data_IF_429979568308
#
_entry.id   IF_429979568308
#
_cell.length_a   1.000
_cell.length_b   1.000
_cell.length_c   1.000
_cell.angle_alpha   90.00
_cell.angle_beta   90.00
_cell.angle_gamma   90.00
#
_symmetry.space_group_name_H-M   'P 1'
#
loop_
_entity.id
_entity.type
_entity.pdbx_description
1 polymer ?
#
# COMPACT_ATOMS: atom_id res chain seq x y z
N UNK A 1 48.51 -40.74 11.60
CA UNK A 1 47.89 -39.54 12.42
C UNK A 1 46.76 -40.14 12.81
N UNK A 2 46.65 -40.21 13.87
CA UNK A 2 45.03 -40.44 14.63
C UNK A 2 43.73 -39.89 14.49
N UNK A 3 42.69 -39.93 13.39
CA UNK A 3 42.10 -39.33 12.96
C UNK A 3 40.70 -39.28 13.50
N UNK A 4 40.59 -39.91 14.81
CA UNK A 4 39.43 -40.08 15.64
C UNK A 4 39.10 -39.24 16.87
N UNK A 5 38.18 -38.82 16.93
CA UNK A 5 37.55 -38.52 18.49
C UNK A 5 36.54 -39.10 19.31
N UNK A 6 36.98 -38.76 20.32
CA UNK A 6 36.59 -39.27 21.91
C UNK A 6 35.27 -38.37 22.44
N UNK A 7 33.78 -38.76 22.15
CA UNK A 7 32.86 -38.17 22.49
C UNK A 7 32.65 -38.13 23.76
N UNK A 8 32.61 -36.76 25.24
CA UNK A 8 32.06 -37.50 26.50
C UNK A 8 30.34 -37.90 26.04
N UNK A 9 30.11 -39.34 26.97
CA UNK A 9 28.72 -39.52 27.17
C UNK A 9 27.49 -38.63 27.21
N UNK A 10 27.51 -37.18 27.29
CA UNK A 10 26.76 -36.29 27.57
C UNK A 10 26.79 -35.80 26.26
N UNK A 11 28.17 -35.08 25.57
CA UNK A 11 28.40 -34.61 24.20
C UNK A 11 27.80 -35.29 22.92
N UNK A 12 27.91 -37.10 23.54
CA UNK A 12 27.33 -38.05 22.41
C UNK A 12 25.62 -38.25 22.31
N UNK A 13 24.99 -37.66 23.46
CA UNK A 13 23.85 -37.97 23.70
C UNK A 13 23.32 -36.58 23.21
N UNK A 14 23.37 -35.25 23.11
CA UNK A 14 23.45 -34.06 22.63
C UNK A 14 23.04 -34.20 21.10
N UNK A 15 24.60 -34.55 20.54
CA UNK A 15 24.39 -34.95 19.33
C UNK A 15 23.72 -35.82 18.85
N UNK A 16 22.79 -37.02 19.13
CA UNK A 16 22.06 -38.18 18.77
C UNK A 16 21.08 -37.71 19.11
N UNK A 17 20.61 -35.98 19.81
CA UNK A 17 19.10 -36.13 19.98
C UNK A 17 19.23 -34.49 18.96
N UNK A 18 20.25 -34.10 18.23
CA UNK A 18 20.47 -33.11 17.23
C UNK A 18 20.18 -33.87 16.40
N UNK A 19 20.69 -35.05 15.82
CA UNK A 19 20.82 -35.63 14.77
C UNK A 19 19.68 -36.30 14.23
N UNK A 20 18.81 -36.65 15.29
CA UNK A 20 17.02 -37.29 14.86
C UNK A 20 15.95 -36.63 14.90
N UNK A 21 16.37 -34.93 16.04
CA UNK A 21 15.42 -34.38 15.89
C UNK A 21 15.68 -32.77 15.70
N UNK A 22 16.78 -32.21 15.42
CA UNK A 22 17.36 -31.08 14.71
C UNK A 22 16.63 -30.69 13.51
N UNK A 23 16.01 -29.81 13.51
CA UNK A 23 15.09 -28.85 12.19
C UNK A 23 16.29 -28.45 11.27
N UNK A 24 17.31 -28.19 11.78
CA UNK A 24 18.56 -27.34 10.76
C UNK A 24 19.35 -28.53 10.47
N UNK A 25 19.11 -28.66 8.85
CA UNK A 25 19.44 -29.83 7.65
C UNK A 25 21.17 -29.87 8.18
N UNK A 26 21.89 -28.45 8.26
CA UNK A 26 23.80 -28.64 8.62
C UNK A 26 24.20 -29.15 9.79
N UNK A 27 23.22 -28.47 10.94
CA UNK A 27 23.35 -29.14 12.28
C UNK A 27 23.56 -30.79 12.20
N UNK A 28 22.24 -31.46 11.53
CA UNK A 28 22.14 -33.09 11.72
C UNK A 28 23.55 -33.38 10.88
N UNK A 29 23.62 -32.84 9.67
CA UNK A 29 25.27 -33.38 9.32
C UNK A 29 26.41 -33.33 9.63
N UNK A 30 26.74 -32.33 10.36
CA UNK A 30 27.22 -31.83 11.51
C UNK A 30 27.44 -32.99 12.88
N UNK A 31 26.49 -33.26 13.50
CA UNK A 31 26.19 -33.91 14.22
C UNK A 31 26.30 -35.41 14.17
N UNK A 32 26.27 -35.94 12.66
CA UNK A 32 26.27 -37.09 12.43
C UNK A 32 27.97 -37.69 12.00
N UNK A 33 28.56 -36.81 11.17
CA UNK A 33 29.93 -36.41 10.95
C UNK A 33 30.47 -36.70 12.27
N UNK A 34 30.47 -36.52 13.42
CA UNK A 34 30.92 -36.18 14.82
C UNK A 34 31.37 -37.51 15.31
N UNK A 35 29.70 -38.43 15.29
CA UNK A 35 29.40 -39.18 16.31
C UNK A 35 30.31 -40.57 15.17
N UNK A 36 29.86 -40.36 13.98
CA UNK A 36 31.02 -41.36 12.95
C UNK A 36 32.13 -41.36 13.23
N UNK A 37 32.82 -39.93 13.67
CA UNK A 37 34.10 -40.18 14.16
C UNK A 37 34.41 -40.99 15.64
N UNK A 38 33.39 -41.15 16.30
CA UNK A 38 33.68 -41.06 17.72
C UNK A 38 33.18 -42.94 17.29
N UNK A 39 32.80 -42.84 16.68
CA UNK A 39 32.52 -44.66 16.52
C UNK A 39 33.55 -45.52 15.53
N UNK A 40 34.82 -44.47 15.27
CA UNK A 40 36.03 -45.10 14.53
C UNK A 40 35.85 -45.24 12.91
N UNK A 41 34.93 -44.94 12.06
CA UNK A 41 34.52 -45.11 10.97
C UNK A 41 35.60 -44.05 10.09
N UNK A 42 36.30 -44.83 8.94
CA UNK A 42 36.85 -44.31 8.36
C UNK A 42 36.96 -42.68 7.28
N UNK A 43 37.49 -41.75 7.38
CA UNK A 43 37.24 -40.67 6.77
C UNK A 43 36.58 -40.89 5.41
N UNK A 44 37.09 -41.55 5.06
CA UNK A 44 36.81 -41.98 3.30
C UNK A 44 35.07 -42.36 3.11
N UNK A 45 35.37 -43.59 4.42
CA UNK A 45 33.17 -44.08 4.17
C UNK A 45 32.81 -42.73 4.62
N UNK A 46 33.44 -41.98 5.73
CA UNK A 46 32.02 -40.64 6.09
C UNK A 46 31.94 -39.42 4.79
N UNK A 47 33.11 -39.34 4.20
CA UNK A 47 33.29 -38.76 3.14
C UNK A 47 31.81 -39.30 1.72
N UNK A 48 32.02 -40.66 1.33
CA UNK A 48 31.48 -41.49 0.60
C UNK A 48 29.77 -40.87 0.96
N UNK A 49 29.87 -41.79 2.39
CA UNK A 49 28.20 -41.89 3.23
C UNK A 49 27.41 -40.51 2.91
N UNK A 50 28.57 -39.47 3.41
CA UNK A 50 28.07 -38.50 3.88
C UNK A 50 27.95 -37.61 2.75
N UNK A 51 27.91 -37.63 1.43
CA UNK A 51 28.57 -36.85 0.37
C UNK A 51 29.19 -35.51 0.61
N UNK A 52 30.26 -35.57 1.53
CA UNK A 52 30.85 -34.66 1.62
C UNK A 52 32.83 -34.97 1.93
N UNK A 53 33.33 -33.54 2.15
CA UNK A 53 35.02 -33.62 1.79
C UNK A 53 35.35 -34.02 2.91
N UNK A 54 36.54 -34.56 2.63
CA UNK A 54 36.89 -35.02 4.09
C UNK A 54 37.62 -33.52 4.92
N UNK A 55 38.06 -32.50 3.73
CA UNK A 55 38.39 -31.15 4.27
C UNK A 55 36.77 -30.98 5.18
N UNK A 56 35.99 -30.99 5.20
CA UNK A 56 34.43 -30.33 6.04
C UNK A 56 34.53 -31.41 7.12
N UNK A 57 34.97 -32.70 7.02
CA UNK A 57 35.21 -33.56 8.43
C UNK A 57 36.58 -32.84 9.24
N UNK A 58 37.65 -32.50 8.58
CA UNK A 58 38.09 -32.31 9.69
C UNK A 58 38.12 -30.56 10.21
N UNK A 59 37.29 -30.05 9.48
CA UNK A 59 36.80 -28.69 10.07
C UNK A 59 35.96 -28.80 11.15
N UNK A 60 34.97 -29.73 11.33
CA UNK A 60 34.15 -29.80 12.34
C UNK A 60 35.03 -31.00 13.13
N UNK A 61 35.47 -31.61 13.02
CA UNK A 61 36.79 -32.32 14.23
C UNK A 61 37.52 -31.30 14.76
N UNK A 62 37.96 -30.38 14.05
CA UNK A 62 38.92 -29.39 14.51
C UNK A 62 38.18 -28.19 15.59
N UNK A 63 36.87 -28.00 15.06
CA UNK A 63 36.01 -27.46 15.67
C UNK A 63 35.19 -27.22 16.80
N UNK A 64 35.20 -28.70 17.40
CA UNK A 64 34.24 -29.34 18.56
C UNK A 64 35.82 -29.84 19.01
N UNK A 65 36.61 -29.68 18.92
CA UNK A 65 37.84 -30.17 19.58
C UNK A 65 38.62 -28.56 20.52
N UNK A 66 38.05 -27.23 19.64
CA UNK A 66 38.32 -26.33 20.17
C UNK A 66 37.27 -25.72 20.87
N UNK A 67 36.28 -25.86 20.62
CA UNK A 67 34.81 -25.31 21.21
C UNK A 67 33.90 -26.38 21.92
N UNK A 68 34.02 -27.35 21.99
CA UNK A 68 33.08 -28.77 22.06
C UNK A 68 31.63 -28.60 21.57
N UNK A 69 31.00 -29.00 22.23
CA UNK A 69 29.56 -28.66 21.67
C UNK A 69 28.96 -27.54 21.26
N UNK A 70 29.08 -26.99 21.99
CA UNK A 70 28.76 -25.02 21.21
C UNK A 70 29.15 -24.83 19.90
N UNK A 71 30.81 -25.28 19.60
CA UNK A 71 31.00 -24.80 18.56
C UNK A 71 29.91 -25.67 17.02
N UNK A 72 29.65 -26.85 17.49
CA UNK A 72 28.92 -27.98 16.54
C UNK A 72 27.22 -27.32 16.23
N UNK A 73 26.86 -27.24 17.15
CA UNK A 73 25.27 -26.79 17.81
C UNK A 73 25.21 -25.47 17.80
N UNK A 74 25.71 -24.58 18.25
CA UNK A 74 25.86 -23.10 18.82
C UNK A 74 25.47 -22.44 17.27
N UNK A 75 24.44 -21.93 16.95
CA UNK A 75 24.02 -20.56 15.96
C UNK A 75 25.11 -19.68 16.04
N UNK A 76 25.83 -19.50 14.77
CA UNK A 76 26.50 -18.24 15.38
C UNK A 76 25.99 -17.10 15.46
N UNK A 77 24.87 -16.67 16.23
CA UNK A 77 24.33 -15.76 16.89
C UNK A 77 25.43 -14.78 17.44
N UNK A 78 26.58 -15.17 18.41
CA UNK A 78 27.12 -13.78 18.20
C UNK A 78 28.27 -13.11 17.32
N UNK A 79 28.67 -14.18 16.59
CA UNK A 79 29.85 -13.38 15.61
C UNK A 79 29.28 -12.39 14.68
N UNK A 80 27.56 -12.63 14.33
CA UNK A 80 26.59 -11.93 13.51
C UNK A 80 26.13 -10.79 14.15
N UNK A 81 25.99 -10.47 15.66
CA UNK A 81 25.39 -9.48 16.30
C UNK A 81 26.31 -8.40 16.24
N UNK A 82 27.84 -8.87 16.44
CA UNK A 82 28.46 -7.78 16.76
C UNK A 82 29.30 -7.17 14.94
N UNK A 83 28.89 -7.58 14.52
CA UNK A 83 29.19 -7.76 12.56
C UNK A 83 27.81 -6.54 12.08
N UNK A 84 27.12 -6.66 12.57
CA UNK A 84 25.77 -6.13 12.08
C UNK A 84 25.02 -4.84 12.33
N UNK A 85 25.89 -4.13 13.68
CA UNK A 85 25.78 -2.77 14.08
C UNK A 85 25.44 -2.08 12.87
N UNK A 86 25.71 -2.32 11.21
CA UNK A 86 25.68 -1.25 10.22
C UNK A 86 23.84 -1.32 9.76
N UNK A 87 23.24 -2.73 10.50
CA UNK A 87 22.52 -2.84 10.18
C UNK A 87 21.31 -1.76 10.91
N UNK A 88 21.32 -1.36 12.02
CA UNK A 88 20.68 -0.29 12.61
C UNK A 88 20.72 1.07 11.79
N UNK A 89 22.29 1.32 11.73
CA UNK A 89 22.05 2.62 10.96
C UNK A 89 21.68 2.76 9.57
N UNK A 90 21.60 1.64 9.09
CA UNK A 90 20.60 1.93 7.94
C UNK A 90 19.35 1.55 8.27
N UNK A 91 18.80 0.80 9.06
CA UNK A 91 17.47 1.16 9.14
C UNK A 91 17.16 2.43 9.28
N UNK A 92 17.90 3.33 10.28
CA UNK A 92 17.67 4.85 10.33
C UNK A 92 17.70 5.26 9.46
N UNK A 93 18.64 5.03 8.20
CA UNK A 93 18.57 5.62 7.19
C UNK A 93 17.62 6.34 6.28
N UNK A 94 17.10 4.70 5.85
CA UNK A 94 15.64 3.97 5.26
C UNK A 94 14.56 4.43 5.61
N UNK A 95 14.68 4.84 6.86
CA UNK A 95 13.15 5.05 7.80
C UNK A 95 13.00 6.78 7.99
N UNK A 96 14.18 7.29 7.99
CA UNK A 96 13.94 8.68 8.76
C UNK A 96 14.57 9.84 7.94
N UNK A 97 16.06 9.27 6.89
CA UNK A 97 16.63 10.05 6.16
C UNK A 97 16.28 10.01 5.08
N UNK A 98 16.57 11.09 3.73
CA UNK A 98 16.58 10.92 2.61
C UNK A 98 18.45 11.13 2.19
N UNK A 99 18.53 10.15 1.18
CA UNK A 99 19.62 10.10 0.15
C UNK A 99 20.29 11.17 0.15
N UNK A 100 19.49 12.39 -0.42
CA UNK A 100 19.86 13.44 -0.53
C UNK A 100 20.99 14.02 0.89
N UNK A 101 20.50 13.82 1.66
CA UNK A 101 21.05 14.30 2.72
C UNK A 101 22.72 13.96 3.29
N UNK A 102 23.45 12.76 2.39
CA UNK A 102 23.93 11.88 2.11
C UNK A 102 24.90 12.50 0.54
N UNK A 103 24.88 13.58 0.33
CA UNK A 103 25.26 13.97 -1.43
C UNK A 103 24.49 13.21 -2.52
N UNK A 104 23.98 12.28 -2.51
CA UNK A 104 22.96 11.55 -3.26
C UNK A 104 22.34 12.07 -4.43
N UNK A 105 22.46 12.45 -5.24
CA UNK A 105 21.08 13.14 -6.28
C UNK A 105 19.96 11.88 -6.73
N UNK A 106 19.05 11.60 -5.93
CA UNK A 106 18.36 10.66 -5.41
C UNK A 106 17.55 10.85 -4.33
N UNK A 107 15.89 10.54 -4.88
CA UNK A 107 15.02 11.07 -3.94
C UNK A 107 14.66 9.59 -2.80
N UNK A 108 15.28 8.54 -3.51
CA UNK A 108 14.99 7.42 -2.53
C UNK A 108 16.15 6.80 -2.28
N UNK A 109 16.58 5.68 -1.12
CA UNK A 109 17.15 4.93 -1.16
C UNK A 109 17.10 3.30 -1.96
N UNK A 110 18.05 2.49 -2.32
CA UNK A 110 18.17 1.83 -3.03
C UNK A 110 19.38 0.94 -2.08
N UNK A 111 19.67 -0.61 -2.47
CA UNK A 111 20.24 -1.36 -1.97
C UNK A 111 21.42 -0.83 -2.41
N UNK A 112 21.64 -0.53 -3.75
CA UNK A 112 22.98 -0.08 -3.99
C UNK A 112 23.42 0.88 -3.26
N UNK A 113 22.88 2.00 -3.27
CA UNK A 113 23.33 3.20 -2.66
C UNK A 113 23.62 3.27 -1.44
N UNK A 114 22.88 1.88 -0.55
CA UNK A 114 23.41 1.70 1.21
C UNK A 114 24.94 1.29 1.20
N UNK A 115 24.77 0.25 0.07
CA UNK A 115 25.79 -0.45 -0.36
C UNK A 115 26.99 0.39 -0.24
N UNK A 116 27.29 1.64 -1.00
CA UNK A 116 28.28 2.74 -1.44
C UNK A 116 28.58 3.38 -0.45
N UNK A 117 27.48 4.32 0.52
CA UNK A 117 27.55 4.49 1.70
C UNK A 117 28.24 4.13 2.59
N UNK A 118 28.03 2.66 3.02
CA UNK A 118 28.22 1.51 4.01
C UNK A 118 29.86 1.44 3.54
N UNK A 119 30.36 1.37 2.38
CA UNK A 119 31.75 1.03 1.84
C UNK A 119 32.92 2.41 2.50
N UNK A 120 31.90 3.28 2.08
CA UNK A 120 32.60 4.71 1.66
C UNK A 120 33.18 5.18 2.64
N UNK A 121 32.11 5.64 3.35
CA UNK A 121 32.05 6.47 4.87
C UNK A 121 31.93 5.71 6.27
N UNK A 122 31.66 4.13 5.81
CA UNK A 122 31.60 2.69 7.25
C UNK A 122 32.43 2.17 7.51
N UNK A 123 33.43 2.41 5.84
CA UNK A 123 34.74 0.75 5.51
C UNK A 123 34.09 -0.65 5.79
N UNK A 124 31.97 -0.61 5.51
CA UNK A 124 31.60 -2.05 5.43
C UNK A 124 31.39 -2.52 4.28
N UNK A 125 32.22 -3.66 3.67
CA UNK A 125 31.97 -4.39 2.54
C UNK A 125 30.95 -5.40 2.57
N UNK A 126 29.65 -4.67 2.29
CA UNK A 126 28.62 -5.93 2.08
C UNK A 126 28.22 -5.86 0.69
N UNK A 127 27.36 -7.05 0.13
CA UNK A 127 26.81 -6.94 -1.05
C UNK A 127 25.03 -6.45 -0.79
N UNK A 128 24.61 -6.02 -1.90
CA UNK A 128 23.65 -6.03 -2.25
C UNK A 128 22.65 -6.86 -1.68
N UNK A 129 22.84 -7.98 -2.10
CA UNK A 129 21.29 -8.82 -1.77
C UNK A 129 21.27 -9.17 -0.08
N UNK A 130 22.68 -9.02 0.25
CA UNK A 130 22.77 -8.72 2.15
C UNK A 130 21.94 -7.79 2.66
N UNK A 131 22.23 -6.83 2.38
CA UNK A 131 21.48 -5.60 2.47
C UNK A 131 19.77 -5.51 2.41
N UNK A 132 19.38 -6.53 1.04
CA UNK A 132 18.04 -6.75 0.73
C UNK A 132 17.61 -7.47 1.59
N UNK A 133 18.26 -8.92 2.04
CA UNK A 133 17.54 -9.81 2.59
C UNK A 133 17.72 -9.33 4.16
N UNK A 134 18.62 -8.69 4.52
CA UNK A 134 18.55 -8.00 5.85
C UNK A 134 17.44 -6.72 6.29
N UNK A 135 16.98 -5.94 5.43
CA UNK A 135 16.22 -5.22 5.46
C UNK A 135 14.89 -5.79 5.58
N UNK A 136 14.42 -7.34 4.36
CA UNK A 136 13.32 -7.51 4.58
C UNK A 136 13.40 -8.81 6.29
N UNK A 137 14.12 -9.00 6.13
CA UNK A 137 13.89 -9.81 7.78
C UNK A 137 13.81 -8.61 9.11
N UNK A 138 14.67 -7.32 8.56
CA UNK A 138 13.74 -6.35 9.86
C UNK A 138 12.65 -5.87 9.67
N UNK A 139 11.76 -6.35 8.82
CA UNK A 139 10.25 -6.08 8.17
C UNK A 139 9.94 -5.29 7.54
N UNK A 140 11.11 -5.09 6.82
CA UNK A 140 10.66 -3.65 5.95
C UNK A 140 10.72 -4.14 4.60
N UNK A 141 9.62 -3.54 3.55
CA UNK A 141 9.31 -4.04 2.33
C UNK A 141 9.46 -3.08 1.48
N UNK A 142 9.43 -3.53 0.03
CA UNK A 142 10.27 -2.94 -1.03
C UNK A 142 8.55 -2.32 -1.79
N UNK A 143 7.89 -1.33 -1.37
CA UNK A 143 6.41 -1.02 -2.02
C UNK A 143 6.04 0.54 -2.65
N UNK A 144 5.02 1.10 -2.83
CA UNK A 144 4.98 2.15 -3.74
C UNK A 144 4.64 3.36 -2.43
N UNK A 145 5.13 4.00 -2.07
CA UNK A 145 4.73 5.26 -1.25
C UNK A 145 3.05 5.27 -1.36
N UNK A 146 1.97 5.54 -0.57
CA UNK A 146 0.84 6.49 -0.76
C UNK A 146 1.49 8.23 -0.59
N UNK A 147 1.03 9.22 -1.62
CA UNK A 147 0.97 10.22 -1.37
C UNK A 147 0.23 10.55 -0.61
N UNK A 148 1.12 11.60 0.48
CA UNK A 148 -0.05 12.85 1.50
C UNK A 148 0.06 13.64 1.53
N UNK A 149 -0.75 14.38 1.29
CA UNK A 149 -0.79 15.66 1.33
C UNK A 149 -0.89 16.52 2.47
N UNK A 150 0.43 17.82 2.17
CA UNK A 150 1.05 18.77 3.12
C UNK A 150 0.26 18.93 4.43
N UNK A 151 0.45 20.18 5.27
CA UNK A 151 -0.52 20.56 6.35
C UNK A 151 -1.78 20.44 6.34
N UNK A 152 -2.37 19.78 7.04
CA UNK A 152 -3.67 19.87 7.79
C UNK A 152 -4.27 21.07 7.41
N UNK A 153 -5.84 21.21 7.26
CA UNK A 153 -6.69 22.29 7.22
C UNK A 153 -6.60 22.83 8.94
N UNK A 154 -5.69 24.27 9.04
CA UNK A 154 -5.89 24.03 10.47
C UNK A 154 -7.55 24.32 10.98
N UNK A 155 -8.28 24.43 10.42
CA UNK A 155 -9.56 24.57 10.67
C UNK A 155 -10.43 23.04 10.32
N UNK A 156 -10.22 21.93 10.06
CA UNK A 156 -10.20 21.12 9.54
C UNK A 156 -11.44 20.19 10.91
N UNK A 157 -10.82 20.14 12.39
CA UNK A 157 -11.92 19.67 13.27
C UNK A 157 -13.31 20.88 13.15
N UNK A 158 -13.08 22.36 13.43
CA UNK A 158 -14.55 22.67 13.52
C UNK A 158 -15.60 22.49 12.19
N UNK A 159 -14.86 22.77 10.57
CA UNK A 159 -15.53 22.36 9.60
C UNK A 159 -16.24 20.83 9.41
N UNK A 160 -15.41 19.65 9.86
CA UNK A 160 -16.01 18.50 9.95
C UNK A 160 -16.95 18.18 11.19
N UNK A 161 -16.56 19.34 12.69
CA UNK A 161 -17.74 19.26 13.24
C UNK A 161 -19.05 19.59 12.73
N UNK A 162 -18.84 20.98 12.33
CA UNK A 162 -20.19 21.06 11.72
C UNK A 162 -20.88 20.53 10.87
N UNK A 163 -20.37 19.60 9.66
CA UNK A 163 -20.81 19.00 8.76
C UNK A 163 -21.41 17.16 9.52
N UNK A 164 -20.85 17.21 10.58
CA UNK A 164 -21.65 15.95 11.56
C UNK A 164 -22.54 16.36 12.00
N UNK A 165 -22.38 17.80 12.85
CA UNK A 165 -23.79 18.45 13.60
C UNK A 165 -25.00 18.15 12.32
N UNK A 166 -24.23 18.90 11.34
CA UNK A 166 -25.76 19.08 10.11
C UNK A 166 -26.47 17.85 9.75
N UNK A 167 -25.39 16.55 9.99
CA UNK A 167 -25.57 14.74 9.54
C UNK A 167 -26.71 14.28 10.18
N UNK A 168 -26.10 14.65 11.84
CA UNK A 168 -26.87 14.11 13.16
C UNK A 168 -28.55 14.47 13.22
N UNK A 169 -28.30 15.83 12.87
CA UNK A 169 -29.88 16.21 13.22
C UNK A 169 -30.46 17.15 12.25
N UNK A 170 -29.96 16.59 11.26
CA UNK A 170 -31.03 16.71 9.52
C UNK A 170 -32.31 16.08 9.39
N UNK A 171 -33.24 17.78 9.47
CA UNK A 171 -34.61 17.60 9.37
C UNK A 171 -34.94 16.43 8.14
N UNK A 172 -36.24 15.95 8.33
CA UNK A 172 -36.73 15.08 7.29
C UNK A 172 -37.11 15.63 6.11
N UNK A 173 -37.89 16.56 6.14
CA UNK A 173 -37.54 17.93 4.62
C UNK A 173 -36.76 18.74 3.94
N UNK A 174 -35.60 18.26 4.64
CA UNK A 174 -33.91 18.28 4.08
C UNK A 174 -33.15 17.29 3.81
N UNK A 175 -31.92 17.51 2.32
CA UNK A 175 -31.50 16.55 2.08
C UNK A 175 -30.12 16.98 2.32
N UNK A 176 -29.42 16.23 2.39
CA UNK A 176 -27.72 16.27 2.67
C UNK A 176 -26.85 15.12 1.11
N UNK A 177 -26.24 15.82 0.29
CA UNK A 177 -25.19 14.99 -0.82
C UNK A 177 -24.05 15.52 -0.60
N UNK A 178 -23.00 14.73 -0.72
CA UNK A 178 -21.56 14.89 -1.32
C UNK A 178 -21.28 14.73 -2.16
N UNK A 179 -21.00 15.41 -2.71
CA UNK A 179 -20.80 15.99 -4.14
C UNK A 179 -19.40 15.87 -4.48
N UNK A 180 -18.80 15.32 -5.53
CA UNK A 180 -17.45 15.48 -6.10
C UNK A 180 -17.90 15.53 -7.83
N UNK A 181 -16.74 15.53 -8.76
CA UNK A 181 -16.53 15.50 -10.60
C UNK A 181 -15.18 14.03 -10.26
N UNK A 182 -15.94 13.63 -11.05
CA UNK A 182 -14.85 12.16 -11.52
C UNK A 182 -14.59 12.44 -13.21
N UNK A 183 -13.35 12.26 -13.71
CA UNK A 183 -12.69 12.18 -15.13
C UNK A 183 -12.59 10.72 -15.83
N UNK A 184 -13.55 10.66 -17.02
CA UNK A 184 -13.06 8.99 -18.04
C UNK A 184 -12.29 9.72 -18.74
N UNK A 185 -11.46 9.05 -19.14
CA UNK A 185 -10.35 8.65 -20.05
C UNK A 185 -10.85 7.92 -20.93
N UNK A 186 -10.63 8.32 -22.27
CA UNK A 186 -10.50 6.78 -23.29
C UNK A 186 -9.29 6.12 -22.98
N UNK A 187 -8.50 6.94 -22.26
CA UNK A 187 -6.63 6.04 -22.55
C UNK A 187 -7.09 5.74 -20.92
N UNK A 188 -7.48 3.91 -20.98
CA UNK A 188 -7.24 3.45 -19.14
C UNK A 188 -6.17 3.71 -18.70
N UNK A 189 -6.30 4.20 -17.43
CA UNK A 189 -5.59 4.14 -15.86
C UNK A 189 -5.36 2.68 -16.35
N UNK A 190 -3.71 1.86 -15.94
CA UNK A 190 -3.95 0.84 -15.81
C UNK A 190 -3.43 -0.22 -14.67
N UNK A 191 -4.15 -0.91 -14.24
CA UNK A 191 -4.34 -1.71 -12.67
C UNK A 191 -3.85 -3.31 -13.11
N UNK A 192 -4.00 -3.25 -11.86
CA UNK A 192 -3.97 -5.41 -11.88
C UNK A 192 -4.61 -5.80 -12.42
N UNK A 193 -4.49 -6.85 -12.83
CA UNK A 193 -5.24 -8.25 -13.60
C UNK A 193 -4.22 -9.29 -13.79
N UNK A 194 -5.03 -10.22 -13.73
CA UNK A 194 -5.45 -11.92 -13.99
C UNK A 194 -4.42 -11.74 -14.95
N UNK A 195 -3.13 -12.11 -15.11
CA UNK A 195 -2.42 -12.62 -16.61
C UNK A 195 -1.48 -14.06 -16.59
N UNK A 196 -1.35 -15.09 -17.36
CA UNK A 196 0.06 -15.60 -17.34
C UNK A 196 1.58 -15.37 -16.65
N UNK A 197 1.80 -16.22 -16.17
CA UNK A 197 3.11 -16.12 -15.79
C UNK A 197 4.05 -16.02 -16.71
N UNK A 198 5.08 -15.36 -16.75
CA UNK A 198 6.02 -14.63 -18.11
C UNK A 198 5.02 -14.62 -19.45
N UNK A 199 3.71 -14.08 -19.17
CA UNK A 199 3.11 -13.32 -20.35
C UNK A 199 2.47 -11.97 -19.52
N UNK A 200 3.30 -10.76 -20.37
CA UNK A 200 2.92 -9.60 -20.03
C UNK A 200 1.51 -9.60 -20.81
N UNK A 201 0.57 -9.03 -20.26
CA UNK A 201 -1.10 -8.48 -20.96
C UNK A 201 -0.76 -6.98 -21.33
N UNK A 202 -1.62 -7.21 -22.20
CA UNK A 202 -1.47 -5.80 -22.83
C UNK A 202 -2.73 -5.41 -23.22
N UNK A 203 -2.88 -3.84 -23.00
CA UNK A 203 -4.39 -3.18 -22.73
C UNK A 203 -4.01 -2.09 -24.22
N UNK A 204 -4.63 -2.59 -25.37
CA UNK A 204 -4.74 -1.17 -26.32
C UNK A 204 -5.54 -0.22 -26.07
N UNK A 205 -4.67 0.86 -26.18
CA UNK A 205 -5.32 2.53 -25.90
C UNK A 205 -5.56 2.99 -27.16
N UNK A 206 -6.54 3.59 -27.07
CA UNK A 206 -6.69 4.83 -28.89
C UNK A 206 -5.64 5.75 -29.08
N UNK A 207 -4.77 6.47 -27.93
CA UNK A 207 -3.73 6.89 -28.64
C UNK A 207 -4.22 8.28 -27.93
N UNK A 208 -5.41 9.29 -28.62
CA UNK A 208 -6.04 10.18 -28.35
C UNK A 208 -6.61 10.27 -26.85
N UNK A 209 -6.29 10.92 -25.81
CA UNK A 209 -6.94 11.07 -24.58
C UNK A 209 -7.92 11.55 -24.73
N UNK A 210 -9.17 11.67 -24.84
CA UNK A 210 -10.40 12.42 -24.79
C UNK A 210 -10.52 12.17 -23.10
N UNK A 211 -11.27 13.49 -22.65
CA UNK A 211 -11.87 13.56 -21.33
C UNK A 211 -13.11 13.92 -21.59
N UNK A 212 -13.45 13.31 -20.38
CA UNK A 212 -15.21 13.65 -19.96
C UNK A 212 -15.09 13.86 -18.50
N UNK A 213 -15.93 14.78 -17.86
CA UNK A 213 -15.99 14.96 -16.72
C UNK A 213 -17.89 14.75 -16.17
N UNK A 214 -17.88 14.37 -14.73
CA UNK A 214 -19.15 13.87 -14.20
C UNK A 214 -19.24 14.16 -13.15
N UNK A 215 -20.56 15.21 -12.95
CA UNK A 215 -20.25 16.09 -11.45
C UNK A 215 -21.63 15.13 -11.09
N UNK A 216 -21.36 14.30 -10.02
CA UNK A 216 -22.21 13.97 -9.18
C UNK A 216 -22.08 14.25 -7.49
N UNK A 217 -23.29 13.41 -6.65
CA UNK A 217 -23.70 13.51 -5.97
C UNK A 217 -24.40 12.74 -4.95
N UNK A 218 -23.73 11.80 -3.96
CA UNK A 218 -24.34 10.85 -3.24
C UNK A 218 -25.14 11.39 -2.04
N UNK A 219 -26.70 11.22 -2.10
CA UNK A 219 -27.79 10.72 -0.83
C UNK A 219 -26.84 10.48 0.45
N UNK A 220 -26.85 11.33 1.58
CA UNK A 220 -26.69 10.75 2.60
C UNK A 220 -27.21 9.71 3.28
N UNK A 221 -28.74 9.71 3.21
CA UNK A 221 -29.88 9.31 3.60
C UNK A 221 -29.80 7.92 3.08
N UNK A 222 -29.74 8.03 1.54
CA UNK A 222 -30.49 7.07 0.72
C UNK A 222 -29.23 6.39 0.11
N UNK A 223 -28.18 6.43 -0.33
CA UNK A 223 -27.06 6.26 -1.14
C UNK A 223 -27.17 6.58 -1.96
N UNK A 224 -28.51 7.11 -2.85
CA UNK A 224 -28.61 7.44 -4.17
C UNK A 224 -27.36 8.63 -5.05
N UNK A 225 -27.12 7.93 -6.15
CA UNK A 225 -26.24 9.07 -6.29
C UNK A 225 -27.26 9.86 -7.56
N UNK A 226 -26.77 11.31 -7.90
CA UNK A 226 -27.40 12.12 -8.91
C UNK A 226 -26.08 12.42 -9.59
N UNK A 227 -26.41 12.50 -11.06
CA UNK A 227 -25.15 12.85 -11.94
C UNK A 227 -25.60 14.39 -12.95
N UNK A 228 -24.62 14.54 -13.70
CA UNK A 228 -24.69 16.02 -14.62
C UNK A 228 -23.39 15.17 -15.30
N UNK A 229 -23.70 14.52 -16.49
CA UNK A 229 -22.57 14.72 -17.27
C UNK A 229 -21.99 15.98 -18.00
N UNK A 230 -20.86 16.36 -17.86
CA UNK A 230 -20.25 17.64 -18.86
C UNK A 230 -20.04 17.47 -20.19
N UNK A 231 -20.57 18.07 -20.63
CA UNK A 231 -20.06 18.88 -22.29
C UNK A 231 -19.10 18.02 -23.02
N UNK A 232 -18.51 17.63 -24.16
CA UNK A 232 -17.73 17.61 -24.74
C UNK A 232 -16.47 18.64 -24.79
N UNK A 233 -15.26 18.10 -24.22
CA UNK A 233 -14.17 19.23 -24.07
C UNK A 233 -14.40 20.42 -22.73
N UNK A 234 -15.48 20.12 -22.01
CA UNK A 234 -15.71 20.84 -20.84
C UNK A 234 -14.88 20.26 -20.08
N UNK A 235 -14.13 21.25 -19.30
CA UNK A 235 -13.34 21.19 -18.03
C UNK A 235 -14.14 20.87 -16.81
N UNK A 236 -13.44 20.54 -15.91
CA UNK A 236 -14.17 20.25 -14.55
C UNK A 236 -13.93 22.08 -13.93
N UNK A 237 -15.08 22.55 -14.28
CA UNK A 237 -15.84 24.14 -14.29
C UNK A 237 -17.15 24.58 -13.22
N UNK A 238 -17.14 25.59 -13.23
CA UNK A 238 -17.92 26.63 -12.73
C UNK A 238 -19.07 26.04 -13.43
N UNK A 239 -19.66 26.12 -14.76
CA UNK A 239 -20.59 25.77 -15.27
C UNK A 239 -21.00 24.37 -14.94
N UNK A 240 -20.29 23.26 -14.99
CA UNK A 240 -20.52 21.96 -14.64
C UNK A 240 -21.30 22.11 -13.67
N UNK A 241 -20.62 22.68 -12.59
CA UNK A 241 -21.21 22.75 -11.20
C UNK A 241 -22.40 23.26 -11.00
N UNK A 242 -22.82 24.37 -11.70
CA UNK A 242 -23.81 24.72 -11.63
C UNK A 242 -25.20 24.00 -12.29
N UNK A 243 -24.70 23.60 -13.31
CA UNK A 243 -25.49 22.45 -14.55
C UNK A 243 -26.38 21.74 -12.98
N UNK A 244 -25.06 20.65 -12.50
CA UNK A 244 -25.14 19.81 -11.10
C UNK A 244 -26.50 20.00 -10.13
N UNK A 245 -26.18 21.28 -9.80
CA UNK A 245 -27.24 22.48 -8.54
C UNK A 245 -28.23 22.35 -9.19
N UNK A 246 -28.51 22.69 -10.28
CA UNK A 246 -30.05 22.66 -11.40
C UNK A 246 -30.45 21.41 -11.28
N UNK A 247 -29.71 20.43 -11.09
CA UNK A 247 -30.49 18.88 -11.39
C UNK A 247 -31.00 18.75 -9.83
N UNK A 248 -29.94 18.88 -8.71
CA UNK A 248 -30.28 18.38 -7.65
C UNK A 248 -31.26 19.23 -7.34
N UNK A 249 -31.50 20.70 -7.68
CA UNK A 249 -32.84 21.08 -7.21
C UNK A 249 -34.34 20.65 -7.70
N UNK A 250 -34.32 20.09 -9.08
CA UNK A 250 -35.32 19.43 -9.75
C UNK A 250 -35.31 18.07 -9.09
N UNK A 251 -34.04 17.26 -9.11
CA UNK A 251 -34.24 15.97 -8.13
C UNK A 251 -34.62 15.61 -6.79
N UNK A 252 -34.60 17.10 -6.17
CA UNK A 252 -35.00 16.69 -4.51
C UNK A 252 -35.74 18.66 -4.52
N UNK A 253 -36.70 18.44 -5.74
CA UNK A 253 -37.78 19.18 -5.46
C UNK A 253 -38.84 19.42 -4.50
N UNK A 254 -39.06 18.47 -3.78
CA UNK A 254 -39.68 18.01 -2.45
C UNK A 254 -39.37 18.39 -1.12
N UNK A 255 -38.42 18.69 -0.79
CA UNK A 255 -37.44 19.11 -0.22
C UNK A 255 -37.01 20.47 -0.30
N UNK A 256 -37.22 20.87 1.14
CA UNK A 256 -37.10 22.67 1.72
C UNK A 256 -36.13 22.87 1.48
N UNK A 257 -34.81 22.21 1.85
CA UNK A 257 -33.28 22.66 1.90
C UNK A 257 -32.45 21.39 1.19
N UNK A 258 -31.60 21.98 0.22
CA UNK A 258 -30.83 21.10 -0.60
C UNK A 258 -29.32 21.32 0.37
N UNK A 259 -28.71 20.69 1.02
CA UNK A 259 -27.00 21.17 1.69
C UNK A 259 -26.20 20.10 0.87
N UNK A 260 -25.68 20.87 -0.09
CA UNK A 260 -24.14 20.21 -0.79
C UNK A 260 -23.26 20.09 0.00
N UNK A 261 -22.42 19.27 0.31
CA UNK A 261 -21.39 19.19 0.74
C UNK A 261 -20.40 18.74 -0.04
N UNK A 262 -19.27 19.88 -0.12
CA UNK A 262 -18.41 19.65 -1.26
C UNK A 262 -16.91 19.71 -1.32
N UNK A 263 -15.80 20.06 -2.10
CA UNK A 263 -13.99 20.37 -1.80
C UNK A 263 -14.67 21.87 -1.70
N UNK A 264 -13.06 22.73 -1.32
CA UNK A 264 -13.10 23.79 -1.78
C UNK A 264 -12.37 24.56 -2.96
N UNK A 265 -12.60 23.61 -4.41
CA UNK A 265 -12.07 23.79 -5.73
C UNK A 265 -12.74 25.35 -5.94
N UNK A 266 -11.69 25.65 -6.70
CA UNK A 266 -12.19 27.48 -7.36
C UNK A 266 -13.40 27.22 -8.06
N UNK A 267 -13.54 26.56 -9.12
CA UNK A 267 -14.78 26.42 -9.46
C UNK A 267 -16.17 26.30 -8.68
N UNK A 268 -16.17 25.78 -7.16
CA UNK A 268 -17.21 26.04 -6.59
C UNK A 268 -17.55 27.65 -5.93
N UNK A 269 -16.41 28.06 -5.77
CA UNK A 269 -16.43 28.99 -4.85
C UNK A 269 -16.62 30.69 -5.48
N UNK A 270 -16.54 30.77 -7.09
CA UNK A 270 -16.60 31.28 -8.24
C UNK A 270 -18.01 32.20 -7.66
N UNK A 271 -17.79 33.57 -8.09
CA UNK A 271 -18.68 35.13 -8.22
C UNK A 271 -20.09 34.16 -8.48
N UNK A 272 -20.26 33.51 -9.85
CA UNK A 272 -21.54 32.49 -10.29
C UNK A 272 -21.99 32.01 -9.68
N UNK A 273 -21.34 31.45 -8.59
CA UNK A 273 -21.95 30.32 -7.70
C UNK A 273 -22.87 31.08 -6.42
N UNK A 274 -22.08 32.01 -5.85
CA UNK A 274 -22.37 33.20 -4.94
C UNK A 274 -23.78 33.34 -5.43
N UNK A 275 -23.74 34.43 -6.65
CA UNK A 275 -25.40 34.93 -7.22
C UNK A 275 -25.91 33.81 -7.53
N UNK A 276 -25.66 32.52 -8.06
CA UNK A 276 -26.59 31.85 -8.22
C UNK A 276 -27.16 31.12 -6.82
N UNK A 277 -26.43 31.14 -5.63
CA UNK A 277 -27.28 30.36 -4.40
C UNK A 277 -28.02 32.01 -4.05
N UNK A 278 -27.68 33.13 -4.05
CA UNK A 278 -28.33 34.39 -3.78
C UNK A 278 -30.06 34.28 -4.36
N UNK A 279 -29.66 34.15 -6.06
CA UNK A 279 -31.16 33.73 -6.12
C UNK A 279 -31.87 32.24 -6.00
N UNK A 280 -31.10 31.74 -5.01
CA UNK A 280 -32.19 30.54 -4.55
C UNK A 280 -31.92 30.40 -3.36
N UNK A 281 -32.21 31.54 -2.31
CA UNK A 281 -31.87 32.02 -1.13
C UNK A 281 -32.44 30.41 -0.22
N UNK A 282 -31.71 30.52 0.10
CA UNK A 282 -32.72 29.09 1.90
C UNK A 282 -32.69 27.70 1.09
N UNK A 283 -32.65 27.75 -0.09
CA UNK A 283 -32.91 26.38 -0.93
C UNK A 283 -31.65 25.32 -1.17
N UNK A 284 -30.59 25.88 -1.50
CA UNK A 284 -29.47 25.31 -1.74
C UNK A 284 -27.93 26.00 -0.57
N UNK A 285 -27.63 25.14 0.04
CA UNK A 285 -26.92 25.77 0.81
C UNK A 285 -25.55 24.33 0.87
N UNK A 286 -24.02 25.62 0.65
CA UNK A 286 -22.86 24.78 0.19
C UNK A 286 -22.22 24.67 1.59
N UNK A 287 -21.87 23.01 1.98
CA UNK A 287 -20.46 23.19 3.32
C UNK A 287 -19.32 22.63 2.38
N UNK A 288 -18.18 23.46 2.73
CA UNK A 288 -17.11 23.16 2.31
C UNK A 288 -16.64 22.25 3.12
N UNK A 289 -15.95 20.71 3.00
CA UNK A 289 -15.01 19.81 3.04
C UNK A 289 -13.79 20.56 4.06
N UNK A 290 -12.95 20.19 4.75
CA UNK A 290 -11.62 20.27 5.03
C UNK A 290 -10.92 20.46 3.91
N UNK A 291 -10.23 21.38 3.82
CA UNK A 291 -8.71 21.44 2.16
C UNK A 291 -7.89 19.93 2.50
N UNK A 292 -7.58 19.47 1.57
CA UNK A 292 -6.99 18.40 1.36
C UNK A 292 -7.28 17.50 1.99
N UNK A 293 -8.47 17.03 2.43
CA UNK A 293 -9.29 15.84 3.10
C UNK A 293 -9.95 14.62 2.70
N UNK A 294 -9.64 14.51 1.36
CA UNK A 294 -10.47 13.28 0.23
C UNK A 294 -11.41 12.40 1.31
N UNK A 295 -10.25 11.98 2.22
CA UNK A 295 -11.62 10.71 3.19
C UNK A 295 -12.56 11.56 3.94
N UNK A 296 -12.91 12.69 3.94
CA UNK A 296 -14.14 13.39 4.56
C UNK A 296 -15.04 13.26 3.51
N UNK A 297 -15.22 13.02 2.18
CA UNK A 297 -15.59 12.73 1.06
C UNK A 297 -16.29 11.19 0.82
N UNK A 298 -17.85 10.71 1.41
CA UNK A 298 -17.59 9.34 0.91
C UNK A 298 -17.38 9.35 -1.19
N UNK A 299 -18.51 10.09 -1.71
CA UNK A 299 -18.38 9.81 -2.98
C UNK A 299 -17.04 9.31 -3.58
N UNK A 300 -16.08 9.83 -2.97
CA UNK A 300 -14.69 9.22 -3.54
C UNK A 300 -14.68 8.14 -3.13
N UNK A 301 -15.29 7.06 -2.43
CA UNK A 301 -15.41 6.02 -2.68
C UNK A 301 -16.35 5.01 -3.97
N UNK A 302 -17.14 6.05 -4.04
CA UNK A 302 -17.78 5.54 -5.40
C UNK A 302 -17.04 5.60 -6.73
N UNK A 303 -16.44 6.55 -6.82
CA UNK A 303 -15.42 7.31 -7.99
C UNK A 303 -13.91 6.13 -7.46
N UNK A 304 -13.55 5.75 -6.60
CA UNK A 304 -12.50 4.66 -6.25
C UNK A 304 -13.55 3.02 -7.08
N UNK A 305 -14.15 2.73 -6.81
CA UNK A 305 -14.91 1.40 -7.53
C UNK A 305 -15.43 1.58 -8.60
N UNK A 306 -15.91 2.78 -9.32
CA UNK A 306 -16.16 3.16 -11.26
C UNK A 306 -14.78 2.61 -11.05
N UNK A 307 -13.79 3.42 -11.12
CA UNK A 307 -11.79 3.42 -11.82
C UNK A 307 -11.66 1.48 -11.25
N UNK A 308 -11.97 1.44 -10.43
CA UNK A 308 -11.39 -0.27 -10.37
C UNK A 308 -12.12 -1.29 -11.18
N UNK A 309 -13.25 -1.10 -11.17
CA UNK A 309 -14.15 -2.06 -11.87
C UNK A 309 -14.59 -1.74 -13.40
N UNK A 310 -14.54 -0.32 -13.98
CA UNK A 310 -14.84 -0.24 -15.45
C UNK A 310 -13.64 0.72 -16.55
N UNK A 311 -13.11 2.03 -15.26
CA UNK A 311 -12.64 2.33 -16.02
C UNK A 311 -11.47 2.55 -16.74
N UNK A 312 -10.56 1.53 -15.84
CA UNK A 312 -9.17 0.75 -15.36
C UNK A 312 -9.13 -0.68 -16.69
N UNK A 313 -8.11 -0.42 -17.68
CA UNK A 313 -7.88 -1.77 -18.34
C UNK A 313 -9.05 -1.44 -19.18
N UNK A 314 -10.09 -0.89 -19.64
CA UNK A 314 -10.71 -1.00 -20.51
C UNK A 314 -10.71 -1.38 -21.81
N UNK A 315 -11.15 -1.62 -22.75
CA UNK A 315 -10.98 -1.67 -24.26
C UNK A 315 -11.87 -0.87 -24.97
N UNK A 316 -12.57 0.11 -24.46
CA UNK A 316 -13.27 1.10 -25.68
C UNK A 316 -12.32 1.82 -26.23
N UNK A 317 -12.91 1.54 -27.46
CA UNK A 317 -12.37 2.94 -28.68
C UNK A 317 -12.88 4.10 -28.85
N UNK A 318 -13.94 4.21 -28.07
CA UNK A 318 -14.54 5.92 -28.74
C UNK A 318 -15.11 6.12 -26.74
N UNK A 319 -15.19 7.57 -26.41
CA UNK A 319 -15.63 7.39 -25.45
C UNK A 319 -17.00 7.56 -25.32
N UNK A 320 -17.64 7.38 -26.41
CA UNK A 320 -19.36 6.79 -26.01
C UNK A 320 -19.08 5.73 -25.45
N UNK A 321 -18.63 4.35 -26.33
CA UNK A 321 -18.89 3.59 -25.58
C UNK A 321 -18.42 3.69 -24.12
N UNK A 322 -17.50 4.16 -23.62
CA UNK A 322 -16.89 4.09 -22.26
C UNK A 322 -17.92 4.85 -21.55
N UNK A 323 -18.52 5.52 -21.70
CA UNK A 323 -19.61 6.43 -21.22
C UNK A 323 -20.68 5.63 -21.15
N UNK A 324 -21.25 4.92 -21.88
CA UNK A 324 -22.21 3.37 -22.11
C UNK A 324 -21.77 2.75 -20.85
N UNK A 325 -20.60 2.05 -21.13
CA UNK A 325 -20.44 1.23 -19.89
C UNK A 325 -20.18 1.75 -18.54
N UNK A 326 -20.07 3.09 -18.21
CA UNK A 326 -19.81 4.36 -16.79
C UNK A 326 -21.61 4.40 -16.58
N UNK A 327 -22.19 4.18 -17.23
CA UNK A 327 -23.70 4.88 -17.11
C UNK A 327 -24.71 3.49 -16.83
N UNK A 328 -23.86 2.41 -17.51
CA UNK A 328 -25.20 0.87 -17.09
C UNK A 328 -24.36 0.18 -15.53
N UNK A 329 -23.25 0.71 -15.11
CA UNK A 329 -22.55 0.13 -14.19
C UNK A 329 -23.25 1.20 -13.25
N UNK A 330 -23.30 2.77 -12.98
CA UNK A 330 -24.04 3.29 -12.11
C UNK A 330 -25.87 3.41 -12.35
N UNK A 331 -25.94 2.79 -12.78
CA UNK A 331 -27.58 2.64 -13.26
C UNK A 331 -28.01 1.20 -12.91
N UNK A 332 -26.63 0.20 -12.35
CA UNK A 332 -27.25 -1.09 -11.83
C UNK A 332 -27.08 -1.14 -10.48
N UNK A 333 -26.62 -0.70 -9.79
CA UNK A 333 -26.93 -0.22 -8.09
C UNK A 333 -27.66 1.18 -8.35
N UNK A 334 -28.57 1.17 -7.77
CA UNK A 334 -29.77 2.09 -7.51
C UNK A 334 -29.09 3.24 -6.27
N UNK A 335 -28.82 2.31 -5.56
CA UNK A 335 -28.05 2.68 -4.10
C UNK A 335 -26.64 2.58 -3.78
N UNK A 336 -25.85 3.48 -3.53
CA UNK A 336 -24.18 3.26 -2.92
C UNK A 336 -24.19 2.93 -1.74
N UNK A 337 -23.64 2.29 -0.82
CA UNK A 337 -23.29 1.87 0.27
C UNK A 337 -22.38 3.15 0.83
N UNK A 338 -22.66 3.78 1.73
CA UNK A 338 -21.78 4.77 2.07
C UNK A 338 -20.63 4.53 3.40
N UNK A 339 -19.45 4.15 2.17
CA UNK A 339 -18.35 3.58 3.14
C UNK A 339 -17.19 4.95 3.60
N UNK A 340 -17.23 5.12 4.98
CA UNK A 340 -17.06 5.66 5.26
C UNK A 340 -16.63 5.31 7.04
N UNK A 341 -15.29 6.38 7.15
CA UNK A 341 -14.68 5.86 8.47
C UNK A 341 -14.89 6.85 9.55
N UNK A 342 -14.60 8.02 8.94
CA UNK A 342 -15.25 9.63 9.24
C UNK A 342 -16.59 10.05 10.18
N UNK A 343 -17.76 9.15 9.62
CA UNK A 343 -18.94 9.21 9.91
C UNK A 343 -19.89 7.84 10.14
N UNK A 344 -18.72 6.76 10.55
CA UNK A 344 -19.16 5.58 10.81
C UNK A 344 -20.27 5.65 11.94
N UNK A 345 -19.64 6.30 12.62
CA UNK A 345 -20.55 6.57 14.28
C UNK A 345 -22.20 6.89 13.94
N UNK A 346 -22.24 7.66 12.96
CA UNK A 346 -23.74 8.30 12.40
C UNK A 346 -24.24 7.31 11.64
N UNK A 347 -23.55 6.53 10.50
CA UNK A 347 -24.46 5.47 9.82
C UNK A 347 -24.79 4.60 11.27
N UNK A 348 -24.45 4.31 12.15
CA UNK A 348 -24.87 2.69 13.33
C UNK A 348 -25.66 2.94 13.89
N UNK A 349 -25.79 5.38 13.86
CA UNK A 349 -27.13 5.56 14.72
C UNK A 349 -28.47 5.96 13.81
N UNK A 350 -28.93 5.91 13.01
CA UNK A 350 -29.28 6.20 11.62
C UNK A 350 -30.23 4.87 11.30
#
# INVERSE_FOLDING_TARGET
MDGSIRLSGHDRKSLLTVYRGGADADQRLRAHILLLLDDGVAWSVIAATLFTSTATINRWRRRYRRDGLAGVTGRRAWRDRAREWWLAVVLRWVTECSPTGFGFVRSRWTCATLVVLLRDDYRVRVGRETVRRRLRAAGLVWRRPRPVLGPKDPAYPAKLGRIRALLRSLPAGEVAVFQDEVDINTNPKIGSMWMRRGRQAEVVTPGNNEKRYLAGSLDWRTGRLTLTQGRPRQGRNTDLFLAHLDDLRRRYRRYTVIHVICDNAKPHQAKRVREYLAAHEGRVVIHYLPAYAPQTNPIERVWWHLHEEVTRNHRCRTMTELLTLVHNWLAADSTFPIETDVYADLLMAA
#
